data_IF_608444100859
#
_entry.id   IF_608444100859
#
_cell.length_a   1.000
_cell.length_b   1.000
_cell.length_c   1.000
_cell.angle_alpha   90.00
_cell.angle_beta   90.00
_cell.angle_gamma   90.00
#
_symmetry.space_group_name_H-M   'P 1'
#
loop_
_entity.id
_entity.type
_entity.pdbx_description
1 polymer ?
#
# COMPACT_ATOMS: atom_id res chain seq x y z
N UNK A 1 -22.02 9.92 -43.94
CA UNK A 1 -21.33 8.68 -42.61
C UNK A 1 -21.15 9.70 -41.70
N UNK A 2 -20.45 10.63 -41.92
CA UNK A 2 -19.87 11.61 -40.96
C UNK A 2 -20.47 12.54 -40.06
N UNK A 3 -21.63 12.78 -40.22
CA UNK A 3 -22.85 13.74 -39.46
C UNK A 3 -23.69 12.50 -38.50
N UNK A 4 -23.97 11.35 -39.29
CA UNK A 4 -24.25 10.92 -38.41
C UNK A 4 -23.72 9.77 -37.23
N UNK A 5 -22.10 9.78 -37.41
CA UNK A 5 -21.46 9.25 -36.84
C UNK A 5 -21.07 10.47 -35.28
N UNK A 6 -21.33 11.64 -35.71
CA UNK A 6 -20.93 12.39 -34.32
C UNK A 6 -22.20 12.45 -33.93
N UNK A 7 -23.26 12.09 -33.98
CA UNK A 7 -24.69 11.93 -32.95
C UNK A 7 -24.27 10.21 -32.26
N UNK A 8 -23.93 9.58 -32.47
CA UNK A 8 -23.47 8.46 -32.52
C UNK A 8 -22.67 8.00 -31.03
N UNK A 9 -21.72 9.17 -31.34
CA UNK A 9 -20.95 9.39 -30.49
C UNK A 9 -20.85 10.26 -29.59
N UNK A 10 -21.96 11.12 -29.45
CA UNK A 10 -22.16 11.88 -28.20
C UNK A 10 -23.15 11.40 -27.51
N UNK A 11 -24.25 10.08 -28.06
CA UNK A 11 -25.25 9.29 -27.42
C UNK A 11 -24.41 8.35 -26.32
N UNK A 12 -23.05 7.77 -26.73
CA UNK A 12 -22.48 7.37 -25.66
C UNK A 12 -22.00 7.71 -24.78
N UNK A 13 -21.88 9.34 -24.74
CA UNK A 13 -21.41 10.10 -23.51
C UNK A 13 -22.43 10.42 -22.42
N UNK A 14 -23.80 9.86 -22.47
CA UNK A 14 -24.89 10.34 -21.56
C UNK A 14 -26.06 9.07 -21.65
N UNK A 15 -25.22 7.99 -21.38
CA UNK A 15 -26.38 7.46 -20.56
C UNK A 15 -24.91 5.99 -20.14
N UNK A 16 -25.33 5.46 -19.04
CA UNK A 16 -25.64 5.66 -17.52
C UNK A 16 -24.41 6.06 -16.55
N UNK A 17 -25.66 7.17 -15.86
CA UNK A 17 -25.94 6.79 -13.99
C UNK A 17 -25.77 5.46 -13.66
N UNK A 18 -25.40 4.09 -13.82
CA UNK A 18 -25.44 2.86 -13.49
C UNK A 18 -24.84 3.64 -11.96
N UNK A 19 -25.43 3.22 -10.97
CA UNK A 19 -25.64 2.85 -9.64
C UNK A 19 -24.46 2.38 -9.28
N UNK A 20 -23.12 3.60 -9.11
CA UNK A 20 -22.22 3.08 -8.28
C UNK A 20 -23.02 2.24 -6.72
N UNK A 21 -22.28 0.84 -6.72
CA UNK A 21 -22.31 0.77 -5.69
C UNK A 21 -21.46 1.17 -4.69
N UNK A 22 -22.51 1.99 -3.23
CA UNK A 22 -21.82 2.38 -2.12
C UNK A 22 -21.27 1.55 -2.23
N UNK A 23 -19.61 1.25 -1.95
CA UNK A 23 -18.66 0.10 -1.60
C UNK A 23 -18.97 -0.22 -0.15
N UNK A 24 -19.67 -0.57 0.19
CA UNK A 24 -20.26 -1.25 1.78
C UNK A 24 -18.81 -1.98 2.21
N UNK A 25 -17.75 -1.15 2.92
CA UNK A 25 -16.37 -1.42 2.99
C UNK A 25 -15.69 -2.29 2.13
N UNK A 26 -14.92 -0.99 1.76
CA UNK A 26 -13.39 -1.27 0.76
C UNK A 26 -12.69 -2.38 1.52
N UNK A 27 -13.42 -3.53 2.26
CA UNK A 27 -12.24 -4.75 2.50
C UNK A 27 -12.38 -5.39 1.17
N UNK A 28 -10.65 -6.06 1.36
CA UNK A 28 -10.31 -7.34 0.97
C UNK A 28 -9.84 -8.61 1.51
N UNK A 29 -9.39 -9.40 0.97
CA UNK A 29 -9.20 -10.66 1.43
C UNK A 29 -7.30 -10.64 1.41
N UNK A 30 -6.42 -10.52 2.45
CA UNK A 30 -5.26 -10.18 2.64
C UNK A 30 -4.72 -11.56 2.80
N UNK A 31 -3.96 -12.55 2.26
CA UNK A 31 -3.32 -14.01 2.16
C UNK A 31 -1.75 -13.64 2.68
N UNK A 32 -1.08 -14.10 3.41
CA UNK A 32 0.22 -14.23 3.48
C UNK A 32 0.91 -14.68 2.49
N UNK A 33 1.90 -13.99 1.89
CA UNK A 33 2.73 -14.58 0.51
C UNK A 33 3.42 -15.36 0.73
N UNK A 34 4.14 -16.73 -0.28
CA UNK A 34 5.37 -17.05 0.21
C UNK A 34 6.59 -16.72 -1.24
N UNK A 35 6.45 -15.57 -1.53
CA UNK A 35 6.86 -14.65 -2.77
C UNK A 35 8.30 -14.51 -1.66
N UNK A 36 9.44 -15.36 -2.51
CA UNK A 36 10.52 -14.74 -2.32
C UNK A 36 11.02 -13.35 -2.61
N UNK A 37 11.42 -12.71 -1.95
CA UNK A 37 11.79 -11.19 -1.75
C UNK A 37 13.72 -10.80 -2.02
N UNK A 38 14.03 -10.61 -2.77
CA UNK A 38 15.65 -10.20 -2.66
C UNK A 38 15.88 -8.26 -2.58
N UNK A 39 17.06 -8.60 -1.81
CA UNK A 39 17.59 -7.27 -1.29
C UNK A 39 19.16 -7.29 -2.30
N UNK A 40 19.22 -6.97 -3.17
CA UNK A 40 20.78 -6.69 -3.59
C UNK A 40 21.17 -7.76 -3.89
N UNK A 41 20.13 -8.90 -4.23
CA UNK A 41 20.25 -10.57 -4.71
C UNK A 41 20.78 -11.89 -4.32
N UNK A 42 20.13 -10.83 -2.31
CA UNK A 42 20.09 -11.96 -1.64
C UNK A 42 18.75 -12.14 -0.95
N UNK A 43 18.41 -13.72 -0.56
CA UNK A 43 16.78 -13.46 -0.29
C UNK A 43 16.75 -12.79 1.08
N UNK A 44 15.62 -12.31 1.08
CA UNK A 44 15.30 -12.23 2.50
C UNK A 44 13.98 -12.80 2.77
N UNK A 45 13.69 -13.20 4.36
CA UNK A 45 12.37 -13.34 4.43
C UNK A 45 11.64 -12.21 4.94
N UNK A 46 11.01 -11.67 4.16
CA UNK A 46 9.49 -10.91 4.68
C UNK A 46 8.44 -11.42 4.36
N UNK A 47 7.66 -10.81 5.52
CA UNK A 47 6.12 -11.13 5.20
C UNK A 47 5.60 -10.52 4.44
N UNK A 48 4.58 -10.68 3.37
CA UNK A 48 4.08 -9.99 2.53
C UNK A 48 2.49 -10.46 2.54
N UNK A 49 1.76 -9.37 1.98
CA UNK A 49 0.32 -9.77 1.71
C UNK A 49 0.09 -10.02 0.19
N UNK A 50 -0.91 -11.18 -0.01
CA UNK A 50 -1.44 -10.76 -1.41
C UNK A 50 -3.12 -10.13 -1.26
N UNK A 51 -3.24 -9.19 -2.21
CA UNK A 51 -4.34 -8.49 -2.16
C UNK A 51 -4.36 -8.03 -3.56
N UNK A 52 -5.82 -8.49 -3.82
CA UNK A 52 -6.24 -8.40 -4.87
C UNK A 52 -5.55 -9.02 -5.92
N UNK A 53 -4.70 -9.74 -5.84
CA UNK A 53 -3.39 -10.02 -7.15
C UNK A 53 -2.38 -10.20 -6.93
N UNK A 54 -2.00 -8.16 -6.25
CA UNK A 54 -0.64 -8.29 -6.04
C UNK A 54 -0.34 -8.17 -4.74
N UNK A 55 1.69 -8.40 -4.45
CA UNK A 55 1.78 -8.64 -3.12
C UNK A 55 2.79 -7.34 -2.40
N UNK A 56 1.87 -6.92 -1.09
CA UNK A 56 2.43 -5.69 -0.40
C UNK A 56 3.10 -6.25 0.61
N UNK A 57 4.16 -5.22 0.69
CA UNK A 57 5.00 -5.20 2.37
C UNK A 57 4.71 -3.77 3.19
N UNK A 58 4.77 -4.26 4.23
CA UNK A 58 5.15 -3.31 5.34
C UNK A 58 6.36 -2.34 4.75
N UNK A 59 5.94 -1.24 4.74
CA UNK A 59 7.36 0.17 4.55
C UNK A 59 8.32 -0.42 5.75
N UNK A 60 8.04 -0.54 6.87
CA UNK A 60 8.98 -0.81 8.37
C UNK A 60 9.59 -1.89 7.60
N UNK A 61 9.18 -2.89 7.20
CA UNK A 61 10.43 -4.50 6.88
C UNK A 61 11.59 -3.83 6.00
N UNK A 62 10.47 -3.31 5.08
CA UNK A 62 11.11 -2.61 3.45
C UNK A 62 12.50 -1.94 4.43
N UNK A 63 12.00 -0.61 5.00
CA UNK A 63 13.14 0.34 6.07
C UNK A 63 14.06 -0.72 6.79
N UNK A 64 13.77 -1.92 7.72
CA UNK A 64 14.80 -2.23 8.75
C UNK A 64 15.55 -2.87 7.40
N UNK A 65 15.30 -3.67 6.50
CA UNK A 65 16.15 -4.20 5.63
C UNK A 65 17.33 -3.44 4.96
N UNK A 66 16.75 -2.17 4.44
CA UNK A 66 17.34 -1.32 3.44
C UNK A 66 18.44 -0.40 4.77
N UNK A 67 18.03 -0.56 6.21
CA UNK A 67 19.20 0.22 6.63
C UNK A 67 20.68 0.12 6.73
N UNK A 68 21.56 0.95 6.59
CA UNK A 68 22.96 1.02 6.63
C UNK A 68 23.15 0.77 5.02
N UNK A 69 22.37 0.63 4.29
CA UNK A 69 22.62 1.00 2.87
C UNK A 69 22.54 2.23 2.49
N UNK A 70 22.72 2.62 0.98
CA UNK A 70 22.58 3.90 -0.37
C UNK A 70 21.15 4.19 0.08
N UNK A 71 20.27 3.36 0.02
CA UNK A 71 18.76 3.56 -0.24
C UNK A 71 18.04 3.43 1.40
N UNK A 72 18.85 3.58 2.21
CA UNK A 72 18.10 3.75 3.85
C UNK A 72 16.91 4.64 3.99
N UNK A 73 15.89 4.18 4.71
CA UNK A 73 14.86 5.74 5.19
C UNK A 73 14.45 4.92 6.27
N UNK A 74 13.97 6.11 6.91
CA UNK A 74 13.32 6.02 8.18
C UNK A 74 10.98 6.06 8.15
N UNK A 75 10.45 5.41 8.61
CA UNK A 75 9.28 5.27 8.63
C UNK A 75 8.85 6.26 9.91
N UNK A 76 8.33 7.21 9.86
CA UNK A 76 7.92 7.99 10.89
C UNK A 76 6.34 8.94 11.25
N UNK A 77 5.78 9.56 12.13
CA UNK A 77 4.79 9.85 11.78
C UNK A 77 4.50 11.20 12.11
N UNK A 78 4.34 12.26 10.94
CA UNK A 78 4.35 14.12 10.86
C UNK A 78 3.32 13.97 11.56
N UNK A 79 3.25 14.55 12.85
CA UNK A 79 2.07 15.11 13.58
C UNK A 79 1.94 16.45 13.49
N UNK A 80 2.66 17.50 12.73
CA UNK A 80 1.85 18.36 12.13
C UNK A 80 1.50 18.57 11.08
N UNK A 81 1.54 17.24 10.34
CA UNK A 81 0.79 16.80 8.78
C UNK A 81 -0.71 16.03 8.79
N UNK A 82 -0.25 15.37 10.10
CA UNK A 82 -1.10 14.15 10.62
C UNK A 82 -0.94 13.12 9.30
N UNK A 83 0.03 12.60 9.39
CA UNK A 83 0.73 11.95 7.91
C UNK A 83 1.27 10.53 8.13
N UNK A 84 2.01 9.77 7.60
CA UNK A 84 3.17 8.60 7.80
C UNK A 84 4.15 9.65 6.32
N UNK A 85 5.03 9.69 7.36
CA UNK A 85 6.73 10.38 6.71
C UNK A 85 7.97 9.33 6.48
N UNK A 86 8.02 9.03 5.37
CA UNK A 86 9.39 8.73 4.67
C UNK A 86 10.33 9.68 4.95
N UNK A 87 11.55 9.28 5.68
CA UNK A 87 12.44 10.24 5.32
C UNK A 87 13.85 9.48 4.78
N UNK A 88 14.07 9.91 3.39
CA UNK A 88 15.19 9.15 2.67
C UNK A 88 16.32 9.87 3.41
N UNK A 89 17.60 8.53 3.51
CA UNK A 89 18.94 8.33 3.80
C UNK A 89 18.86 8.66 5.26
N UNK A 90 17.81 8.59 6.06
CA UNK A 90 17.74 8.43 7.37
C UNK A 90 17.58 6.68 7.52
N UNK A 91 18.43 6.87 8.74
CA UNK A 91 18.50 5.08 8.97
C UNK A 91 17.50 4.67 10.16
N UNK A 92 16.50 3.94 9.74
CA UNK A 92 15.60 3.00 9.91
C UNK A 92 15.15 3.29 11.96
N UNK A 93 14.35 3.76 12.71
CA UNK A 93 14.26 3.30 13.82
C UNK A 93 13.29 2.52 14.61
N UNK A 94 13.53 1.56 15.15
CA UNK A 94 13.02 0.63 15.50
C UNK A 94 11.48 1.07 16.89
N UNK A 95 10.99 0.47 16.69
CA UNK A 95 9.42 0.89 17.78
C UNK A 95 9.94 0.48 18.91
N UNK A 96 9.68 0.95 19.84
CA UNK A 96 10.04 1.07 21.13
C UNK A 96 9.80 -0.70 21.59
N UNK A 97 8.53 -1.26 21.49
CA UNK A 97 8.05 -2.22 21.66
C UNK A 97 7.43 -3.04 19.68
N UNK A 98 8.49 -4.02 19.67
CA UNK A 98 8.44 -4.59 18.17
C UNK A 98 7.10 -5.49 18.60
N UNK A 99 5.90 -5.17 17.75
CA UNK A 99 4.84 -5.85 17.85
C UNK A 99 5.28 -7.14 17.23
N UNK A 100 5.32 -8.12 18.41
CA UNK A 100 6.54 -9.34 17.83
C UNK A 100 5.38 -10.53 17.70
N UNK A 101 4.09 -10.00 17.46
CA UNK A 101 2.82 -10.83 16.49
C UNK A 101 3.05 -10.67 15.05
N UNK A 102 4.55 -11.67 14.67
CA UNK A 102 4.49 -12.71 13.32
C UNK A 102 3.28 -13.23 12.75
N UNK A 103 2.96 -12.75 11.19
CA UNK A 103 1.71 -13.02 11.19
C UNK A 103 1.49 -15.00 10.87
N UNK A 104 0.91 -15.26 10.86
CA UNK A 104 -0.23 -16.53 11.12
C UNK A 104 -0.35 -16.93 9.83
N UNK A 105 0.40 -18.01 9.77
CA UNK A 105 -0.98 -18.60 8.13
C UNK A 105 -2.24 -19.15 8.61
N UNK A 106 -2.61 -19.25 9.47
CA UNK A 106 -3.84 -19.73 10.23
C UNK A 106 -4.89 -18.88 10.67
N UNK A 107 -4.15 -17.28 10.76
CA UNK A 107 -4.87 -15.64 10.80
C UNK A 107 -5.48 -15.58 9.65
N UNK A 108 -6.74 -15.71 8.89
CA UNK A 108 -7.71 -14.58 8.38
C UNK A 108 -7.13 -13.16 8.21
N UNK A 109 -6.50 -12.43 7.43
CA UNK A 109 -6.42 -11.54 7.07
C UNK A 109 -7.19 -10.59 6.62
N UNK A 110 -8.11 -9.15 6.50
CA UNK A 110 -8.76 -8.69 5.70
C UNK A 110 -7.95 -7.19 5.88
N UNK A 111 -8.10 -6.89 4.09
CA UNK A 111 -7.47 -5.45 4.14
C UNK A 111 -7.90 -4.22 3.60
N UNK A 112 -8.42 -3.04 4.43
CA UNK A 112 -8.97 -1.87 4.13
C UNK A 112 -8.01 -1.15 3.01
N UNK A 113 -8.32 -0.13 1.96
CA UNK A 113 -8.05 0.36 1.84
C UNK A 113 -7.40 1.87 2.61
N UNK A 114 -5.93 1.89 2.34
CA UNK A 114 -5.52 3.49 3.24
C UNK A 114 -6.40 4.67 3.02
N UNK A 115 -6.35 5.35 4.35
CA UNK A 115 -6.80 6.62 3.72
C UNK A 115 -5.91 7.66 4.25
N UNK A 116 -4.65 7.14 4.87
CA UNK A 116 -3.43 7.47 5.52
C UNK A 116 -2.93 8.45 4.60
N UNK A 117 -2.55 10.21 4.88
CA UNK A 117 -1.66 10.82 3.74
C UNK A 117 -0.10 9.95 4.44
N UNK A 118 0.50 10.26 2.94
CA UNK A 118 1.81 9.63 2.84
C UNK A 118 2.82 10.83 2.31
N UNK A 119 3.72 11.13 3.06
CA UNK A 119 4.70 11.97 2.77
C UNK A 119 6.07 11.20 1.76
N UNK A 120 6.64 11.79 1.50
CA UNK A 120 8.17 11.43 1.11
C UNK A 120 9.23 12.77 1.18
N UNK A 121 9.90 13.12 1.92
CA UNK A 121 10.66 14.19 2.56
C UNK A 121 9.89 15.33 2.38
N UNK A 122 8.76 15.30 3.20
CA UNK A 122 7.68 16.09 3.57
C UNK A 122 6.69 16.90 2.48
N UNK A 123 7.20 15.89 1.02
CA UNK A 123 6.41 15.94 -0.24
C UNK A 123 5.12 14.62 -0.38
N UNK A 124 4.10 15.31 -0.63
CA UNK A 124 2.55 14.25 -0.90
C UNK A 124 3.02 13.65 -1.36
N UNK A 125 2.48 11.91 -1.57
CA UNK A 125 2.58 10.96 -2.48
C UNK A 125 1.30 10.37 -2.67
N UNK A 126 0.86 10.28 -3.74
CA UNK A 126 -0.42 9.16 -3.93
C UNK A 126 0.11 7.84 -4.12
N UNK A 127 -0.12 7.02 -3.39
CA UNK A 127 0.22 5.71 -3.19
C UNK A 127 -1.03 4.50 -2.67
N UNK A 128 -1.24 3.63 -3.36
CA UNK A 128 -1.87 2.71 -2.95
C UNK A 128 -1.39 1.84 -1.50
N UNK A 129 -2.34 2.17 -0.48
CA UNK A 129 -1.77 1.00 0.71
C UNK A 129 -2.92 0.87 0.91
N UNK A 130 -2.64 -0.53 2.11
CA UNK A 130 -3.61 -0.83 2.79
C UNK A 130 -3.65 -1.51 4.42
N UNK A 131 -4.36 -1.14 4.98
CA UNK A 131 -4.13 -1.35 6.65
C UNK A 131 -4.91 -2.96 6.67
N UNK A 132 -4.17 -3.50 7.25
CA UNK A 132 -4.57 -4.83 7.33
C UNK A 132 -5.09 -5.16 9.06
N UNK A 133 -5.84 -5.71 9.17
CA UNK A 133 -6.52 -6.59 10.44
C UNK A 133 -6.75 -7.91 10.27
N UNK A 134 -6.73 -8.29 11.34
CA UNK A 134 -6.59 -9.70 12.04
C UNK A 134 -8.15 -10.05 12.57
#
# INVERSE_FOLDING_TARGET
MKRLMKLLLVLLLLAPLLSRPALTGNTAQAMLTDSKTYFNGEEQSLYGFNIAGSNYYSLRDIAKQLSGTASQFDVTWNKQQNAVEIVTGQAYTPEASPNSSYYSRSTKYIASLSTSKILVDGKQQQITAYTIFN
#
